data_IF_766966640414
#
_entry.id   IF_766966640414
#
_cell.length_a   1.000
_cell.length_b   1.000
_cell.length_c   1.000
_cell.angle_alpha   90.00
_cell.angle_beta   90.00
_cell.angle_gamma   90.00
#
_symmetry.space_group_name_H-M   'P 1'
#
loop_
_entity.id
_entity.type
_entity.pdbx_description
1 polymer ?
#
# COMPACT_ATOMS: atom_id res chain seq x y z
N UNK A 1 7.67 29.62 17.38
CA UNK A 1 7.94 28.25 17.07
C UNK A 1 7.16 26.93 17.93
N UNK A 2 6.12 26.59 17.56
CA UNK A 2 4.89 25.69 18.27
C UNK A 2 5.75 24.46 18.66
N UNK A 3 5.39 23.53 19.14
CA UNK A 3 6.33 22.16 19.83
C UNK A 3 5.91 21.10 18.92
N UNK A 4 6.58 20.03 18.63
CA UNK A 4 6.70 19.09 18.02
C UNK A 4 6.15 17.75 18.75
N UNK A 5 5.01 18.47 19.58
CA UNK A 5 4.86 16.97 21.24
C UNK A 5 3.59 16.71 20.58
N UNK A 6 3.04 15.63 20.06
CA UNK A 6 2.12 14.89 19.79
C UNK A 6 2.08 13.57 20.50
N UNK A 7 1.58 14.22 22.39
CA UNK A 7 1.00 13.58 22.69
C UNK A 7 -0.26 12.90 22.73
N UNK A 8 -1.01 11.79 23.12
CA UNK A 8 -2.23 11.52 22.77
C UNK A 8 -3.04 11.31 21.47
N UNK A 9 -1.97 11.65 20.70
CA UNK A 9 -2.78 11.27 19.01
C UNK A 9 -2.00 9.56 18.56
N UNK A 10 -3.41 8.58 18.16
CA UNK A 10 -3.12 7.39 18.01
C UNK A 10 -2.53 7.77 16.12
N UNK A 11 -1.01 8.43 16.05
CA UNK A 11 -1.37 8.41 14.79
C UNK A 11 -0.77 7.20 14.41
N UNK A 12 -1.85 6.52 13.83
CA UNK A 12 -1.81 4.74 13.47
C UNK A 12 -0.47 5.18 12.05
N UNK A 13 0.68 5.12 12.54
CA UNK A 13 1.45 4.63 11.57
C UNK A 13 1.21 4.02 10.20
N UNK A 14 1.03 4.59 9.14
CA UNK A 14 1.26 4.02 7.85
C UNK A 14 2.92 4.00 7.42
N UNK A 15 3.26 3.06 8.54
CA UNK A 15 4.57 2.54 8.17
C UNK A 15 4.58 0.83 7.61
N UNK A 16 5.51 1.50 6.36
CA UNK A 16 5.95 -0.32 5.69
C UNK A 16 6.01 -1.10 6.39
N UNK A 17 6.63 -0.78 7.74
CA UNK A 17 6.93 -2.50 8.11
C UNK A 17 5.08 -3.11 8.85
N UNK A 18 4.37 -2.20 9.26
CA UNK A 18 2.91 -2.21 9.48
C UNK A 18 2.36 -3.11 8.37
N UNK A 19 2.33 -2.73 7.14
CA UNK A 19 2.19 -3.32 5.66
C UNK A 19 2.76 -4.47 5.57
N UNK A 20 3.72 -4.49 5.68
CA UNK A 20 4.62 -6.06 5.60
C UNK A 20 4.25 -6.72 6.36
N UNK A 21 4.10 -6.47 7.73
CA UNK A 21 3.67 -7.52 8.95
C UNK A 21 1.67 -8.10 8.36
N UNK A 22 0.97 -7.32 7.51
CA UNK A 22 -0.06 -7.47 7.15
C UNK A 22 0.46 -8.25 6.07
N UNK A 23 0.46 -7.77 4.67
CA UNK A 23 1.08 -9.14 4.17
C UNK A 23 1.10 -10.07 4.02
N UNK A 24 2.17 -10.61 4.89
CA UNK A 24 2.77 -11.64 5.35
C UNK A 24 1.61 -12.41 6.38
N UNK A 25 0.87 -12.00 7.24
CA UNK A 25 0.19 -12.52 7.79
C UNK A 25 -0.98 -13.09 7.26
N UNK A 26 -1.61 -11.99 6.12
CA UNK A 26 -2.40 -12.35 5.08
C UNK A 26 -1.89 -13.91 3.94
N UNK A 27 -0.71 -13.82 3.27
CA UNK A 27 0.09 -14.48 3.06
C UNK A 27 -0.40 -15.99 3.52
N UNK A 28 0.24 -16.10 4.67
CA UNK A 28 0.25 -16.90 5.92
C UNK A 28 -1.25 -17.72 6.04
N UNK A 29 -1.96 -16.60 6.02
CA UNK A 29 -3.74 -17.01 6.07
C UNK A 29 -3.48 -17.11 8.09
N UNK A 30 -2.73 -16.54 8.88
CA UNK A 30 -2.41 -16.40 10.14
C UNK A 30 -2.56 -14.81 10.43
N UNK A 31 -3.45 -14.87 11.91
CA UNK A 31 -3.31 -13.20 12.61
C UNK A 31 -1.62 -13.21 13.28
N UNK A 32 -1.21 -14.28 14.13
CA UNK A 32 0.27 -14.28 14.34
C UNK A 32 0.97 -15.59 13.58
N UNK A 33 2.33 -15.18 13.39
CA UNK A 33 3.24 -15.89 12.88
C UNK A 33 4.45 -16.18 14.04
N UNK A 34 4.69 -17.37 14.44
CA UNK A 34 5.99 -18.02 14.30
C UNK A 34 7.04 -17.56 13.99
N UNK A 35 8.31 -16.82 14.67
CA UNK A 35 9.56 -16.77 13.97
C UNK A 35 9.91 -17.33 12.80
N UNK A 36 9.94 -18.94 12.99
CA UNK A 36 10.85 -19.91 11.96
C UNK A 36 9.58 -19.37 10.58
N UNK A 37 7.79 -19.73 11.16
CA UNK A 37 6.99 -18.78 9.80
C UNK A 37 7.15 -18.02 9.31
N UNK A 38 7.39 -16.91 9.45
CA UNK A 38 8.06 -15.42 9.29
C UNK A 38 9.22 -15.46 8.02
N UNK A 39 10.09 -16.20 8.61
CA UNK A 39 11.88 -16.55 7.80
C UNK A 39 11.32 -17.01 6.99
N UNK A 40 10.64 -17.98 6.99
CA UNK A 40 10.16 -19.24 5.83
C UNK A 40 9.92 -18.37 4.36
N UNK A 41 8.23 -17.74 4.73
CA UNK A 41 7.61 -16.56 4.40
C UNK A 41 8.31 -15.45 3.60
N UNK A 42 9.72 -15.18 4.12
CA UNK A 42 10.61 -14.53 3.40
C UNK A 42 11.36 -14.71 2.74
N UNK A 43 11.72 -15.75 2.76
CA UNK A 43 12.80 -16.36 1.85
C UNK A 43 12.10 -16.90 0.74
N UNK A 44 10.87 -17.15 0.61
CA UNK A 44 9.78 -17.76 -0.54
C UNK A 44 9.90 -16.23 -1.10
N UNK A 45 9.06 -15.74 -0.67
CA UNK A 45 8.95 -13.78 -1.05
C UNK A 45 10.06 -13.39 -1.84
N UNK A 46 11.25 -13.57 -0.89
CA UNK A 46 12.68 -12.71 -1.77
C UNK A 46 13.08 -13.93 -3.39
N UNK A 47 12.93 -15.35 -3.11
CA UNK A 47 13.29 -16.00 -4.34
C UNK A 47 11.95 -15.89 -5.38
N UNK A 48 10.60 -15.55 -4.89
CA UNK A 48 10.13 -14.67 -5.74
C UNK A 48 10.04 -13.68 -6.54
N UNK A 49 10.57 -12.73 -6.10
CA UNK A 49 11.14 -11.12 -6.27
C UNK A 49 12.25 -11.24 -7.12
N UNK A 50 13.05 -12.01 -6.66
CA UNK A 50 14.33 -12.15 -8.02
C UNK A 50 13.74 -13.41 -9.01
N UNK A 51 13.18 -14.06 -9.31
CA UNK A 51 12.64 -14.66 -10.40
C UNK A 51 11.57 -13.79 -11.19
N UNK A 52 10.73 -12.64 -10.62
CA UNK A 52 10.31 -11.91 -11.20
C UNK A 52 11.33 -10.55 -11.78
N UNK A 53 12.57 -10.36 -11.27
CA UNK A 53 13.22 -9.46 -11.94
C UNK A 53 14.28 -10.22 -12.78
N UNK A 54 14.16 -11.59 -12.96
CA UNK A 54 15.09 -12.35 -13.93
C UNK A 54 14.43 -12.23 -15.23
N UNK A 55 12.78 -12.48 -15.00
CA UNK A 55 11.86 -12.09 -15.98
C UNK A 55 11.64 -11.21 -16.74
N UNK A 56 11.98 -10.11 -16.12
CA UNK A 56 11.94 -8.55 -16.35
C UNK A 56 12.92 -8.35 -17.11
N UNK A 57 14.26 -8.33 -16.38
CA UNK A 57 15.87 -8.27 -17.24
C UNK A 57 15.54 -9.35 -18.98
N UNK A 58 14.94 -10.43 -18.63
CA UNK A 58 15.25 -11.78 -19.59
C UNK A 58 14.45 -11.18 -20.92
N UNK A 59 13.52 -9.83 -20.67
CA UNK A 59 12.22 -9.43 -21.60
C UNK A 59 10.81 -10.10 -21.79
N UNK A 60 11.20 -10.86 -20.73
CA UNK A 60 10.07 -11.89 -20.76
C UNK A 60 8.49 -11.21 -19.92
N UNK A 61 8.37 -10.52 -19.29
CA UNK A 61 7.65 -9.82 -18.55
C UNK A 61 7.50 -7.99 -19.60
N UNK A 62 6.83 -7.88 -20.00
CA UNK A 62 6.84 -6.56 -20.20
C UNK A 62 6.11 -5.71 -19.39
N UNK A 63 6.45 -4.13 -19.38
CA UNK A 63 5.80 -3.28 -18.69
C UNK A 63 3.91 -2.87 -18.68
N UNK A 64 3.46 -3.54 -19.64
CA UNK A 64 2.41 -4.06 -19.74
C UNK A 64 1.45 -5.11 -18.77
N UNK A 65 2.05 -6.30 -18.54
CA UNK A 65 1.92 -6.98 -17.89
C UNK A 65 1.99 -6.81 -16.08
N UNK A 66 2.91 -5.74 -16.42
CA UNK A 66 3.16 -5.09 -14.61
C UNK A 66 1.69 -4.33 -14.38
N UNK A 67 1.77 -3.58 -15.53
CA UNK A 67 0.16 -2.59 -15.44
C UNK A 67 -0.99 -3.20 -15.09
N UNK A 68 -1.31 -3.97 -15.75
CA UNK A 68 -2.65 -4.84 -15.17
C UNK A 68 -2.65 -5.21 -14.10
N UNK A 69 -1.38 -5.42 -13.24
CA UNK A 69 -2.11 -6.14 -11.90
C UNK A 69 -2.32 -5.01 -11.03
N UNK A 70 -1.52 -3.60 -11.53
CA UNK A 70 -1.31 -2.17 -10.32
C UNK A 70 -2.98 -1.25 -10.79
N UNK A 71 -3.78 -1.56 -11.87
CA UNK A 71 -5.14 -0.92 -12.12
C UNK A 71 -6.48 -0.86 -10.69
N UNK A 72 -6.09 -1.44 -9.92
CA UNK A 72 -6.80 -0.86 -8.37
C UNK A 72 -6.16 0.35 -7.83
N UNK A 73 -5.13 0.26 -8.32
CA UNK A 73 -4.33 2.09 -7.51
C UNK A 73 -4.18 3.12 -8.57
N UNK A 74 -4.79 2.46 -9.90
CA UNK A 74 -4.93 3.29 -10.74
C UNK A 74 -6.52 4.40 -10.72
N UNK A 75 -7.48 3.60 -10.49
CA UNK A 75 -8.52 4.02 -9.87
C UNK A 75 -8.69 4.76 -8.80
N UNK A 76 -8.52 4.10 -7.57
CA UNK A 76 -8.01 5.39 -6.63
C UNK A 76 -7.33 6.43 -6.69
N UNK A 77 -6.28 6.67 -7.57
CA UNK A 77 -5.36 7.84 -7.97
C UNK A 77 -6.18 8.57 -8.63
N UNK A 78 -6.73 7.90 -9.95
CA UNK A 78 -8.45 8.66 -9.93
C UNK A 78 -9.24 9.80 -9.78
N UNK A 79 -10.02 8.72 -8.58
CA UNK A 79 -10.90 9.08 -7.54
C UNK A 79 -10.19 10.31 -6.89
N UNK A 80 -8.96 10.37 -5.89
CA UNK A 80 -8.08 11.11 -5.12
C UNK A 80 -8.28 12.58 -5.73
N UNK A 81 -7.19 11.91 -7.25
CA UNK A 81 -7.22 13.33 -8.31
C UNK A 81 -8.34 14.44 -8.75
N UNK A 82 -9.74 13.32 -8.66
CA UNK A 82 -11.00 14.19 -8.76
C UNK A 82 -11.44 14.91 -7.85
N UNK A 83 -11.45 14.45 -6.92
CA UNK A 83 -12.46 14.70 -5.31
C UNK A 83 -10.89 15.95 -5.04
N UNK A 84 -9.51 16.15 -4.87
CA UNK A 84 -8.99 17.09 -4.98
C UNK A 84 -9.14 18.22 -5.93
N UNK A 85 -9.42 18.01 -6.93
CA UNK A 85 -9.66 19.26 -7.99
C UNK A 85 -10.87 20.16 -7.95
N UNK A 86 -12.00 19.32 -7.02
CA UNK A 86 -13.42 19.52 -6.77
C UNK A 86 -13.70 20.45 -5.04
N UNK A 87 -12.61 19.77 -4.91
CA UNK A 87 -11.97 20.64 -3.44
C UNK A 87 -11.61 22.21 -3.66
N UNK A 88 -10.32 21.94 -4.46
CA UNK A 88 -9.64 23.73 -4.88
C UNK A 88 -10.27 24.21 -5.38
N UNK A 89 -11.61 23.44 -6.05
CA UNK A 89 -12.50 24.07 -6.93
C UNK A 89 -13.87 25.13 -6.02
N UNK A 90 -13.82 24.72 -4.72
CA UNK A 90 -14.73 25.51 -3.46
C UNK A 90 -16.09 24.75 -3.54
N UNK A 91 -15.98 23.13 -4.49
CA UNK A 91 -17.68 22.32 -4.54
C UNK A 91 -17.21 21.80 -3.86
N UNK A 92 -16.19 21.00 -2.97
CA UNK A 92 -16.44 20.06 -1.85
C UNK A 92 -15.94 20.63 -0.60
N UNK A 93 -16.47 20.61 0.45
CA UNK A 93 -15.87 20.71 2.10
C UNK A 93 -15.15 19.46 2.04
N UNK A 94 -14.62 20.00 3.20
CA UNK A 94 -13.18 18.75 3.74
C UNK A 94 -13.55 17.67 4.30
N UNK A 95 -15.00 17.87 5.25
CA UNK A 95 -15.94 16.88 5.91
C UNK A 95 -16.41 15.42 4.45
N UNK A 96 -16.67 16.16 3.41
CA UNK A 96 -17.09 15.26 2.66
C UNK A 96 -15.92 14.04 1.70
N UNK A 97 -15.08 15.22 1.91
CA UNK A 97 -13.47 14.30 1.07
C UNK A 97 -13.30 12.95 2.31
N UNK A 98 -13.26 13.14 3.55
CA UNK A 98 -13.71 12.14 4.67
C UNK A 98 -14.00 10.93 4.71
N UNK A 99 -15.60 11.63 4.34
CA UNK A 99 -16.19 10.53 4.43
C UNK A 99 -16.48 9.69 2.94
N UNK A 100 -16.16 9.99 1.73
CA UNK A 100 -15.99 9.67 0.45
C UNK A 100 -14.84 8.62 0.66
N UNK A 101 -13.43 9.37 0.76
CA UNK A 101 -12.22 9.08 0.44
C UNK A 101 -12.20 7.31 1.43
N UNK A 102 -13.24 6.86 2.05
CA UNK A 102 -12.92 4.99 2.62
C UNK A 102 -12.10 5.05 3.48
N UNK A 103 -11.67 5.87 4.52
CA UNK A 103 -10.96 5.42 5.85
C UNK A 103 -11.92 4.49 6.64
#
# INVERSE_FOLDING_TARGET
MPLWNVYHVEIRTNNHLEGWHFKMNRQAGKRHLSFYELLRLLIDEQGSTETLIEHVTSGRVTASHLRVKNNKYEDVQLRITVLTAEYDGGTHAIEQLLKSGGV
#
